data_IF_388045022565
#
_entry.id   IF_388045022565
#
_cell.length_a   1.000
_cell.length_b   1.000
_cell.length_c   1.000
_cell.angle_alpha   90.00
_cell.angle_beta   90.00
_cell.angle_gamma   90.00
#
_symmetry.space_group_name_H-M   'P 1'
#
loop_
_entity.id
_entity.type
_entity.pdbx_description
1 polymer ?
#
# COMPACT_ATOMS: atom_id res chain seq x y z
N UNK A 1 7.84 -9.38 11.33
CA UNK A 1 7.54 -8.39 12.34
C UNK A 1 6.00 -8.43 12.61
N UNK A 2 5.71 -8.74 14.16
CA UNK A 2 3.84 -8.94 14.12
C UNK A 2 3.31 -8.46 13.93
N UNK A 3 2.14 -8.95 13.05
CA UNK A 3 1.14 -8.04 12.74
C UNK A 3 0.14 -7.83 14.27
N UNK A 4 0.11 -6.84 14.07
CA UNK A 4 -1.56 -6.90 14.99
C UNK A 4 -2.33 -5.71 14.75
N UNK A 5 -3.47 -6.10 15.11
CA UNK A 5 -4.28 -5.76 14.24
C UNK A 5 -5.29 -4.01 14.71
N UNK A 6 -5.62 -3.17 13.94
CA UNK A 6 -5.98 -2.05 14.17
C UNK A 6 -5.18 -1.29 14.69
N UNK A 7 -3.88 -2.34 14.84
CA UNK A 7 -2.53 -0.94 15.97
C UNK A 7 -1.30 -0.77 14.48
N UNK A 8 -0.86 -1.73 13.82
CA UNK A 8 0.24 -1.43 12.89
C UNK A 8 -0.14 -2.14 11.38
N UNK A 9 -1.64 -2.84 11.45
CA UNK A 9 -2.09 -3.35 9.72
C UNK A 9 -3.38 -3.51 10.12
N UNK A 10 -3.92 -3.36 8.74
CA UNK A 10 -5.97 -3.37 8.92
C UNK A 10 -6.21 -4.28 8.76
N UNK A 11 -5.56 -5.73 7.87
CA UNK A 11 -5.94 -7.16 8.18
C UNK A 11 -4.68 -7.77 8.07
N UNK A 12 -5.12 -9.32 8.77
CA UNK A 12 -4.22 -10.48 9.48
C UNK A 12 -3.30 -11.15 8.08
N UNK A 13 -2.32 -11.53 8.56
CA UNK A 13 -1.50 -12.28 7.60
C UNK A 13 -2.58 -13.58 6.92
N UNK A 14 -3.08 -14.12 7.66
CA UNK A 14 -4.36 -15.40 7.56
C UNK A 14 -5.36 -14.75 6.10
N UNK A 15 -6.28 -13.29 6.46
CA UNK A 15 -6.70 -12.80 5.63
C UNK A 15 -6.41 -12.35 4.53
N UNK A 16 -5.39 -12.01 4.61
CA UNK A 16 -4.08 -11.61 3.09
C UNK A 16 -4.06 -12.56 2.00
N UNK A 17 -3.49 -13.74 3.05
CA UNK A 17 -3.37 -15.07 2.13
C UNK A 17 -4.55 -15.68 1.25
N UNK A 18 -6.05 -15.14 2.22
CA UNK A 18 -7.02 -16.06 1.45
C UNK A 18 -7.15 -14.98 0.01
N UNK A 19 -6.66 -13.26 0.52
CA UNK A 19 -7.41 -12.67 -0.57
C UNK A 19 -6.20 -13.24 -1.94
N UNK A 20 -4.94 -13.54 -2.14
CA UNK A 20 -4.36 -13.85 -2.81
C UNK A 20 -4.10 -15.04 -3.12
N UNK A 21 -4.95 -16.12 -2.42
CA UNK A 21 -5.59 -17.40 -2.97
C UNK A 21 -6.58 -16.83 -4.54
N UNK A 22 -7.12 -16.47 -3.99
CA UNK A 22 -8.42 -16.00 -5.18
C UNK A 22 -7.66 -14.90 -6.21
N UNK A 23 -6.59 -14.21 -5.92
CA UNK A 23 -6.28 -13.02 -6.72
C UNK A 23 -5.75 -13.97 -8.15
N UNK A 24 -5.33 -13.17 -9.49
CA UNK A 24 -4.73 -14.06 -10.70
C UNK A 24 -3.13 -13.12 -10.51
N UNK A 25 -1.90 -13.65 -10.61
CA UNK A 25 -0.64 -13.55 -10.43
C UNK A 25 -0.66 -13.03 -8.98
N UNK A 26 -0.82 -13.43 -7.96
CA UNK A 26 -0.10 -13.57 -6.77
C UNK A 26 0.81 -14.38 -6.52
N UNK A 27 1.49 -15.13 -7.31
CA UNK A 27 2.64 -16.38 -7.31
C UNK A 27 3.99 -15.47 -6.38
N UNK A 28 3.93 -14.27 -6.75
CA UNK A 28 5.12 -13.57 -6.20
C UNK A 28 4.51 -13.46 -4.68
N UNK A 29 3.20 -13.32 -4.31
CA UNK A 29 2.94 -13.13 -3.02
C UNK A 29 3.47 -14.35 -2.09
N UNK A 30 3.13 -15.50 -3.06
CA UNK A 30 2.92 -16.96 -2.48
C UNK A 30 4.86 -17.47 -2.19
N UNK A 31 5.37 -16.76 -3.31
CA UNK A 31 7.00 -16.89 -2.96
C UNK A 31 8.10 -15.85 -2.15
N UNK A 32 7.21 -15.20 -1.26
CA UNK A 32 7.94 -14.31 -0.11
C UNK A 32 7.90 -15.03 0.86
N UNK A 33 8.57 -14.87 1.73
CA UNK A 33 9.38 -14.97 3.11
C UNK A 33 7.72 -14.08 3.89
N UNK A 34 7.08 -15.17 4.90
CA UNK A 34 6.31 -14.26 5.69
C UNK A 34 7.05 -13.57 6.55
N UNK A 35 8.16 -13.17 6.50
CA UNK A 35 9.01 -12.19 7.26
C UNK A 35 8.52 -10.81 6.61
N UNK A 36 8.43 -11.24 5.62
CA UNK A 36 8.03 -9.90 3.75
C UNK A 36 7.14 -9.64 4.22
N UNK A 37 6.36 -11.21 4.09
CA UNK A 37 4.75 -10.42 3.47
C UNK A 37 4.07 -9.34 5.19
N UNK A 38 4.75 -10.03 6.29
CA UNK A 38 4.60 -9.01 7.73
C UNK A 38 4.90 -7.41 7.55
N UNK A 39 5.83 -7.41 6.95
CA UNK A 39 6.83 -6.34 7.03
C UNK A 39 5.88 -5.28 5.96
N UNK A 40 5.25 -5.87 4.37
CA UNK A 40 5.01 -5.44 3.67
C UNK A 40 3.53 -4.81 3.73
N UNK A 41 2.70 -5.75 4.59
CA UNK A 41 1.37 -5.44 4.94
C UNK A 41 1.18 -4.25 6.05
N UNK A 42 2.17 -4.11 7.04
CA UNK A 42 2.74 -3.02 7.91
C UNK A 42 2.48 -1.78 7.17
N UNK A 43 3.49 -1.81 6.32
CA UNK A 43 4.06 -0.26 5.38
C UNK A 43 3.00 -0.17 4.43
N UNK A 44 2.58 -1.20 3.81
CA UNK A 44 1.12 -0.96 2.96
C UNK A 44 0.17 -0.26 3.83
N UNK A 45 -0.24 -0.78 4.98
CA UNK A 45 -1.16 0.21 6.04
C UNK A 45 -0.78 0.81 6.78
N UNK A 46 0.22 1.19 6.66
CA UNK A 46 1.21 2.61 7.33
C UNK A 46 0.97 3.57 6.00
N UNK A 47 0.92 3.39 5.07
CA UNK A 47 0.92 4.29 3.65
C UNK A 47 -0.59 4.74 3.19
N UNK A 48 -1.28 3.97 3.33
CA UNK A 48 -3.01 3.66 3.20
C UNK A 48 -3.46 4.61 4.85
N UNK A 49 -2.62 4.57 5.82
CA UNK A 49 -3.22 5.12 7.20
C UNK A 49 -2.78 6.92 7.21
N UNK A 50 -2.08 7.15 6.34
CA UNK A 50 -2.23 8.75 6.26
C UNK A 50 -2.59 9.33 5.14
N UNK A 51 -3.95 8.99 4.24
CA UNK A 51 -4.67 9.70 3.94
C UNK A 51 -5.84 10.16 4.69
N UNK A 52 -6.44 10.88 3.98
CA UNK A 52 -8.03 11.79 4.69
C UNK A 52 -8.91 10.91 4.68
N UNK A 53 -9.65 10.28 5.51
CA UNK A 53 -10.71 9.80 5.27
C UNK A 53 -12.26 10.29 6.08
N UNK A 54 -13.35 9.86 5.08
CA UNK A 54 -14.50 10.48 5.85
C UNK A 54 -15.11 9.78 6.80
N UNK A 55 -15.89 10.64 7.53
CA UNK A 55 -16.37 9.54 9.13
C UNK A 55 -15.31 9.91 10.35
N UNK A 56 -15.95 9.38 11.09
CA UNK A 56 -15.34 9.56 12.25
C UNK A 56 -14.54 8.15 13.07
N UNK A 57 -13.29 8.34 13.66
CA UNK A 57 -12.83 7.47 14.51
C UNK A 57 -13.82 6.38 15.34
N UNK A 58 -13.76 5.23 15.40
CA UNK A 58 -14.57 4.30 15.88
C UNK A 58 -13.98 5.16 17.65
N UNK A 59 -12.74 5.26 18.16
CA UNK A 59 -11.94 5.24 19.19
C UNK A 59 -10.77 6.80 18.74
N UNK A 60 -11.63 7.88 19.49
CA UNK A 60 -9.74 9.02 19.05
C UNK A 60 -8.66 8.57 19.75
N UNK A 61 -8.90 7.84 20.21
CA UNK A 61 -7.27 7.26 20.99
C UNK A 61 -6.68 6.22 20.05
N UNK A 62 -7.23 5.67 19.41
CA UNK A 62 -6.89 4.68 18.43
C UNK A 62 -5.68 4.96 17.56
N UNK A 63 -4.61 4.37 17.49
CA UNK A 63 -3.14 4.73 16.78
C UNK A 63 -3.53 4.65 15.05
N UNK A 64 -4.35 4.04 14.45
CA UNK A 64 -4.80 4.10 13.10
C UNK A 64 -6.47 4.50 12.40
N UNK A 65 -6.53 5.07 11.49
CA UNK A 65 -7.32 5.90 10.99
C UNK A 65 -8.84 4.97 11.00
N UNK A 66 -8.85 3.06 10.55
CA UNK A 66 -9.33 2.46 10.85
C UNK A 66 -9.49 1.99 12.53
N UNK A 67 -10.58 1.11 12.83
CA UNK A 67 -11.80 0.78 12.68
C UNK A 67 -12.80 2.47 12.58
N UNK A 68 -13.52 2.89 12.00
CA UNK A 68 -14.63 4.01 11.66
C UNK A 68 -15.93 3.41 12.87
N UNK A 69 -16.75 4.51 12.94
CA UNK A 69 -18.13 4.25 13.64
C UNK A 69 -18.62 2.82 12.82
N UNK A 70 -18.75 2.77 11.38
CA UNK A 70 -18.93 1.29 11.17
C UNK A 70 -18.00 0.75 10.57
N UNK A 71 -16.61 0.46 10.79
CA UNK A 71 -15.83 -0.56 11.69
C UNK A 71 -14.55 -0.44 9.83
N UNK A 72 -14.15 -1.38 9.68
CA UNK A 72 -12.88 -1.32 8.41
C UNK A 72 -13.66 -1.97 7.34
N UNK A 73 -14.07 -1.29 6.46
CA UNK A 73 -14.54 -1.55 4.96
C UNK A 73 -13.51 -2.69 4.62
N UNK A 74 -13.93 -3.79 3.55
CA UNK A 74 -13.38 -4.32 2.71
C UNK A 74 -12.89 -4.30 1.89
N UNK A 75 -12.75 -3.09 1.26
CA UNK A 75 -11.88 -1.78 0.73
C UNK A 75 -11.15 -2.00 0.89
N UNK A 76 -10.76 -1.44 2.15
CA UNK A 76 -9.56 -0.70 2.72
C UNK A 76 -8.47 -1.53 2.86
N UNK A 77 -9.10 -3.21 3.15
CA UNK A 77 -8.19 -4.60 3.54
C UNK A 77 -7.55 -5.11 2.41
N UNK A 78 -8.51 -4.56 1.00
CA UNK A 78 -8.54 -5.27 -0.49
C UNK A 78 -7.41 -4.33 -0.73
N UNK A 79 -7.28 -2.94 -0.38
CA UNK A 79 -6.47 -2.22 -0.97
C UNK A 79 -4.86 -2.25 -0.08
N UNK A 80 -4.86 -2.68 1.04
CA UNK A 80 -3.78 -3.05 1.71
C UNK A 80 -2.85 -4.23 0.86
N UNK A 81 -4.07 -5.16 0.38
CA UNK A 81 -3.49 -6.04 -0.14
C UNK A 81 -2.47 -5.74 -1.53
N UNK A 82 -3.29 -4.99 -2.10
CA UNK A 82 -3.17 -4.52 -3.63
C UNK A 82 -1.70 -3.74 -3.54
N UNK A 83 -1.69 -2.52 -2.30
CA UNK A 83 -0.46 -1.99 -2.07
C UNK A 83 0.94 -2.80 -1.80
N UNK A 84 0.52 -3.65 -1.04
CA UNK A 84 1.83 -4.65 -0.45
C UNK A 84 2.19 -5.70 -1.44
N UNK A 85 1.61 -5.80 -2.67
CA UNK A 85 1.54 -7.08 -3.93
C UNK A 85 2.93 -5.91 -4.85
N UNK A 86 2.13 -4.43 -4.74
CA UNK A 86 2.60 -3.53 -5.88
C UNK A 86 4.11 -3.11 -5.31
N UNK A 87 4.33 -3.02 -4.02
CA UNK A 87 5.52 -2.99 -2.90
C UNK A 87 6.52 -3.90 -3.96
N UNK A 88 6.32 -4.96 -3.81
CA UNK A 88 6.72 -6.46 -3.62
C UNK A 88 7.12 -6.29 -5.26
N UNK A 89 6.13 -6.46 -6.09
CA UNK A 89 6.31 -6.40 -7.73
C UNK A 89 7.53 -4.80 -7.71
N UNK A 90 7.77 -4.43 -7.19
CA UNK A 90 8.30 -3.15 -7.64
C UNK A 90 9.84 -3.63 -7.02
N UNK A 91 9.71 -3.50 -5.71
CA UNK A 91 11.36 -4.38 -5.67
C UNK A 91 12.22 -5.38 -6.50
N UNK A 92 11.34 -6.09 -6.70
CA UNK A 92 11.79 -6.98 -7.54
C UNK A 92 11.98 -7.08 -8.84
N UNK A 93 11.31 -6.20 -9.78
CA UNK A 93 11.83 -5.47 -10.81
C UNK A 93 13.13 -4.15 -10.90
N UNK A 94 12.78 -3.33 -9.73
CA UNK A 94 14.16 -2.54 -9.34
C UNK A 94 15.77 -3.43 -9.59
N UNK A 95 15.22 -4.56 -8.24
CA UNK A 95 16.51 -5.58 -7.98
C UNK A 95 17.16 -6.38 -9.21
N UNK A 96 16.18 -6.97 -10.17
CA UNK A 96 16.05 -7.70 -11.25
C UNK A 96 17.16 -6.62 -12.65
N UNK A 97 16.25 -5.32 -12.54
CA UNK A 97 17.13 -4.49 -13.22
C UNK A 97 18.33 -4.29 -13.06
N UNK A 98 18.90 -3.79 -11.93
CA UNK A 98 19.72 -3.33 -11.32
C UNK A 98 20.71 -4.41 -11.82
N UNK A 99 20.47 -5.64 -11.42
CA UNK A 99 21.49 -6.69 -11.49
C UNK A 99 21.56 -6.64 -13.39
N UNK A 100 20.46 -6.89 -14.16
CA UNK A 100 20.67 -7.14 -15.56
C UNK A 100 21.60 -5.87 -16.42
N UNK A 101 21.75 -4.67 -15.78
CA UNK A 101 22.86 -3.64 -15.81
C UNK A 101 23.70 -3.65 -15.01
N UNK A 102 24.26 -4.83 -14.33
CA UNK A 102 25.46 -4.70 -13.86
C UNK A 102 25.47 -3.75 -12.94
N UNK A 103 24.44 -2.86 -12.28
CA UNK A 103 24.58 -1.81 -11.56
C UNK A 103 24.68 -2.44 -10.17
N UNK A 104 26.11 -1.80 -9.25
CA UNK A 104 26.58 -2.48 -8.20
C UNK A 104 26.11 -1.55 -6.91
N UNK A 105 26.02 0.01 -7.50
CA UNK A 105 25.64 1.10 -6.39
C UNK A 105 24.73 1.82 -6.86
N UNK A 106 23.64 2.37 -6.46
CA UNK A 106 22.95 3.73 -6.58
C UNK A 106 22.75 4.63 -5.76
N UNK A 107 23.80 5.67 -6.05
CA UNK A 107 23.80 7.18 -4.95
C UNK A 107 22.86 8.24 -5.35
N UNK A 108 21.41 8.25 -4.98
CA UNK A 108 20.41 9.04 -4.90
C UNK A 108 20.31 10.43 -4.24
N UNK A 109 21.81 10.82 -4.67
CA UNK A 109 22.16 12.36 -3.91
C UNK A 109 21.28 13.21 -4.68
N UNK A 110 20.61 14.10 -3.79
CA UNK A 110 19.36 15.01 -4.55
C UNK A 110 18.56 14.98 -6.02
N UNK A 111 18.96 13.69 -6.46
CA UNK A 111 18.26 14.37 -8.07
C UNK A 111 17.03 13.64 -8.28
N UNK A 112 15.95 14.26 -8.59
CA UNK A 112 14.98 14.14 -9.17
C UNK A 112 14.69 13.54 -10.56
N UNK A 113 14.33 12.33 -10.71
CA UNK A 113 14.29 11.63 -11.89
C UNK A 113 12.69 11.74 -12.47
N UNK A 114 12.33 12.54 -13.42
CA UNK A 114 10.56 13.19 -14.06
C UNK A 114 10.77 12.17 -15.32
N UNK A 115 9.91 11.64 -15.79
CA UNK A 115 9.59 11.21 -16.90
C UNK A 115 7.73 12.00 -17.50
N UNK A 116 7.99 12.63 -18.36
CA UNK A 116 7.11 13.30 -18.76
C UNK A 116 6.02 12.66 -19.16
N UNK A 117 4.90 13.23 -18.75
CA UNK A 117 3.62 12.86 -19.70
C UNK A 117 2.43 12.84 -19.09
N UNK A 118 1.78 12.56 -17.62
CA UNK A 118 0.59 13.20 -17.04
C UNK A 118 1.19 13.94 -15.32
N UNK A 119 0.19 14.98 -15.38
CA UNK A 119 -0.09 15.89 -14.26
C UNK A 119 -0.27 14.57 -12.95
N UNK A 120 0.85 14.30 -12.55
CA UNK A 120 0.24 12.64 -11.63
C UNK A 120 -0.45 13.75 -10.30
N UNK A 121 -1.54 13.45 -10.11
CA UNK A 121 -2.27 14.07 -8.47
C UNK A 121 -1.31 14.26 -7.85
N UNK A 122 -1.11 14.90 -6.76
CA UNK A 122 -0.24 14.82 -5.38
C UNK A 122 -0.79 13.09 -5.02
N UNK A 123 -1.35 12.54 -5.05
CA UNK A 123 -1.92 10.92 -4.58
C UNK A 123 -1.07 9.83 -5.52
N UNK A 124 -0.92 10.14 -7.19
CA UNK A 124 0.16 9.34 -7.67
C UNK A 124 1.64 9.57 -7.72
N UNK A 125 2.05 11.10 -6.70
CA UNK A 125 3.37 11.30 -6.47
C UNK A 125 4.21 10.61 -5.20
N UNK A 126 3.32 9.92 -4.25
CA UNK A 126 3.25 9.17 -3.27
C UNK A 126 3.04 7.51 -4.04
N UNK A 127 3.97 7.06 -4.30
CA UNK A 127 3.59 5.57 -5.22
C UNK A 127 2.49 4.79 -4.24
N UNK A 128 1.32 4.39 -4.63
CA UNK A 128 0.62 3.61 -4.16
C UNK A 128 0.02 3.16 -5.42
N UNK A 129 -0.32 1.79 -5.60
CA UNK A 129 -1.31 1.02 -6.62
C UNK A 129 -2.37 1.60 -6.86
N UNK A 130 -2.42 2.11 -8.40
CA UNK A 130 -4.14 2.52 -8.99
C UNK A 130 -5.07 1.34 -8.34
N UNK A 131 -4.80 0.83 -8.23
CA UNK A 131 -5.86 -0.45 -7.62
C UNK A 131 -6.52 0.08 -6.22
N UNK A 132 -5.57 -0.09 -5.29
CA UNK A 132 -5.33 0.46 -4.18
C UNK A 132 -5.98 2.18 -3.97
N UNK A 133 -5.29 2.66 -4.75
CA UNK A 133 -6.26 4.15 -4.75
C UNK A 133 -7.68 4.00 -5.34
N UNK A 134 -7.50 3.41 -6.28
CA UNK A 134 -9.46 2.98 -6.63
C UNK A 134 -10.18 2.33 -5.52
N UNK A 135 -10.08 1.75 -4.69
CA UNK A 135 -11.00 1.70 -3.64
C UNK A 135 -10.44 1.70 -2.39
N UNK A 136 -9.46 3.00 -2.11
CA UNK A 136 -9.56 3.68 -0.97
C UNK A 136 -10.36 4.97 -1.69
N UNK A 137 -10.16 5.38 -2.75
CA UNK A 137 -11.08 6.35 -3.41
C UNK A 137 -12.68 7.07 -3.07
N UNK A 138 -13.14 5.95 -2.36
CA UNK A 138 -14.46 5.78 -1.93
C UNK A 138 -15.16 6.23 -0.78
N UNK A 139 -13.49 6.16 0.00
CA UNK A 139 -13.92 6.27 1.33
C UNK A 139 -12.33 7.72 1.84
N UNK A 140 -11.97 7.89 0.84
CA UNK A 140 -11.47 9.46 1.17
C UNK A 140 -12.17 10.75 1.13
N UNK A 141 -12.21 11.49 2.07
CA UNK A 141 -12.30 13.36 1.81
C UNK A 141 -12.88 13.75 0.67
N UNK A 142 -13.81 13.80 -0.11
CA UNK A 142 -13.30 14.32 -1.43
C UNK A 142 -13.46 15.86 -1.45
N UNK A 143 -12.26 16.20 -1.34
CA UNK A 143 -11.50 17.39 -1.42
C UNK A 143 -10.11 17.43 -1.94
N UNK A 144 -9.20 18.42 -2.86
CA UNK A 144 -9.99 19.25 -3.66
C UNK A 144 -9.99 19.29 -5.32
N UNK A 145 -10.80 19.76 -5.93
CA UNK A 145 -11.12 19.87 -6.76
C UNK A 145 -10.16 21.11 -7.25
N UNK A 146 -8.82 20.28 -8.15
CA UNK A 146 -8.18 21.20 -8.85
C UNK A 146 -8.25 22.07 -9.85
N UNK A 147 -8.70 23.58 -9.76
CA UNK A 147 -8.71 24.25 -10.66
C UNK A 147 -7.58 24.87 -11.45
#
# INVERSE_FOLDING_TARGET
MTIILNKNSFITKEDADIYFDERYDSKIWQEADDETKEKLLITASKKINSFDYTGEKADETQPMEFPRNFGTPQDIKDAVCEEAISMLSQENNIHKKNQENNISSISLGAGSVSYSGVQKTAFEKEMISHTAIYLISKWMKKGYAIG
#
